data_IF_247960983385
#
_entry.id   IF_247960983385
#
_cell.length_a   1.000
_cell.length_b   1.000
_cell.length_c   1.000
_cell.angle_alpha   90.00
_cell.angle_beta   90.00
_cell.angle_gamma   90.00
#
_symmetry.space_group_name_H-M   'P 1'
#
loop_
_entity.id
_entity.type
_entity.pdbx_description
1 polymer ?
#
# COMPACT_ATOMS: atom_id res chain seq x y z
N UNK A 1 5.43 3.05 -24.67
CA UNK A 1 4.24 2.62 -24.06
C UNK A 1 3.52 3.19 -22.50
N UNK A 2 2.52 3.03 -22.55
CA UNK A 2 1.84 4.48 -21.47
C UNK A 2 2.32 3.89 -20.19
N UNK A 3 2.35 4.53 -19.13
CA UNK A 3 2.63 4.60 -18.01
C UNK A 3 1.52 3.99 -17.00
N UNK A 4 1.37 2.60 -17.05
CA UNK A 4 0.31 1.81 -16.90
C UNK A 4 -0.27 2.06 -15.16
N UNK A 5 -1.01 3.01 -15.25
CA UNK A 5 -1.18 3.84 -13.52
C UNK A 5 -2.26 2.36 -13.36
N UNK A 6 -2.71 1.95 -12.75
CA UNK A 6 -3.47 0.91 -11.76
C UNK A 6 -4.05 1.21 -10.58
N UNK A 7 -5.52 1.94 -10.80
CA UNK A 7 -5.82 2.61 -9.52
C UNK A 7 -7.11 3.41 -9.57
N UNK A 8 -7.61 3.53 -8.17
CA UNK A 8 -7.69 2.93 -6.99
C UNK A 8 -7.88 1.66 -7.10
N UNK A 9 -7.64 0.73 -6.25
CA UNK A 9 -7.87 -0.95 -6.42
C UNK A 9 -8.05 -1.25 -4.94
N UNK A 10 -8.72 -2.16 -4.03
CA UNK A 10 -8.79 -2.73 -2.95
C UNK A 10 -7.53 -3.89 -2.88
N UNK A 11 -6.90 -3.76 -1.98
CA UNK A 11 -5.85 -4.60 -1.78
C UNK A 11 -5.82 -5.18 -0.37
N UNK A 12 -4.63 -5.94 0.00
CA UNK A 12 -4.10 -6.15 1.49
C UNK A 12 -2.28 -5.83 1.73
N UNK A 13 -2.58 -5.63 3.16
CA UNK A 13 -1.29 -5.38 3.52
C UNK A 13 -0.17 -6.09 3.90
N UNK A 14 0.29 -7.04 3.16
CA UNK A 14 1.19 -8.55 3.19
C UNK A 14 1.61 -8.08 4.73
N UNK A 15 2.58 -6.85 4.41
CA UNK A 15 3.69 -6.66 6.05
C UNK A 15 3.81 -5.06 5.65
N UNK A 16 4.05 -4.25 7.02
CA UNK A 16 4.19 -2.97 6.88
C UNK A 16 5.60 -2.80 7.65
N UNK A 17 6.97 -2.24 7.76
CA UNK A 17 7.47 -2.10 8.66
C UNK A 17 7.43 -0.52 9.41
N UNK A 18 6.68 -0.15 10.47
CA UNK A 18 6.45 1.33 10.56
C UNK A 18 7.88 2.21 11.37
N UNK A 19 8.50 0.70 11.68
CA UNK A 19 10.02 1.71 12.20
C UNK A 19 10.93 2.00 10.67
N UNK A 20 10.84 1.35 9.66
CA UNK A 20 12.09 1.75 8.61
C UNK A 20 11.00 2.66 7.27
N UNK A 21 9.70 2.76 7.97
CA UNK A 21 8.97 3.52 6.74
C UNK A 21 8.54 3.09 5.27
N UNK A 22 8.66 1.63 5.39
CA UNK A 22 7.73 0.60 3.94
C UNK A 22 7.26 -1.19 4.21
N UNK A 23 6.67 -0.97 3.18
CA UNK A 23 5.84 -2.69 3.71
C UNK A 23 5.49 -2.95 1.93
N UNK A 24 4.85 -3.88 1.70
CA UNK A 24 4.12 -4.70 0.73
C UNK A 24 2.77 -4.65 0.99
N UNK A 25 2.43 -4.53 0.08
CA UNK A 25 0.66 -4.65 -0.52
C UNK A 25 0.37 -5.81 -1.50
N UNK A 26 -0.38 -6.63 -1.67
CA UNK A 26 -1.16 -7.17 -2.15
C UNK A 26 -2.18 -6.82 -2.83
N UNK A 27 -2.32 -6.90 -4.24
CA UNK A 27 -3.02 -6.97 -4.74
C UNK A 27 -4.60 -7.94 -5.28
N UNK A 28 -5.39 -7.56 -5.41
CA UNK A 28 -7.02 -8.78 -5.99
C UNK A 28 -6.27 -9.86 -6.39
N UNK A 29 -5.31 -9.40 -7.75
CA UNK A 29 -4.87 -10.46 -8.76
C UNK A 29 -3.67 -10.96 -7.82
N UNK A 30 -2.86 -10.72 -6.59
CA UNK A 30 -1.77 -11.64 -5.85
C UNK A 30 -0.88 -10.83 -6.34
N UNK A 31 -0.75 -9.45 -7.08
CA UNK A 31 1.06 -9.04 -7.74
C UNK A 31 1.11 -7.73 -6.23
N UNK A 32 2.42 -8.12 -6.24
CA UNK A 32 3.31 -7.22 -4.93
C UNK A 32 3.71 -6.10 -5.17
N UNK A 33 3.13 -5.09 -4.57
CA UNK A 33 3.32 -3.74 -4.65
C UNK A 33 4.22 -3.02 -3.63
N UNK A 34 5.12 -2.87 -3.98
CA UNK A 34 6.32 -1.97 -2.65
C UNK A 34 5.29 -0.46 -2.43
N UNK A 35 5.21 -0.29 -1.52
CA UNK A 35 4.78 0.79 -0.64
C UNK A 35 5.64 1.56 0.15
N UNK A 36 6.22 2.77 0.04
CA UNK A 36 7.18 3.89 0.74
C UNK A 36 5.99 4.79 1.73
N UNK A 37 6.20 5.48 2.64
CA UNK A 37 5.82 5.95 3.87
C UNK A 37 5.89 7.53 2.88
N UNK A 38 7.12 7.83 2.51
CA UNK A 38 6.96 9.13 1.62
C UNK A 38 6.38 8.97 0.19
N UNK A 39 5.67 8.15 -0.43
CA UNK A 39 4.55 8.09 -1.36
C UNK A 39 3.09 7.93 -0.56
N UNK A 40 3.29 8.02 0.74
CA UNK A 40 2.01 8.21 1.28
C UNK A 40 1.61 10.04 1.41
N UNK A 41 0.36 10.26 0.82
CA UNK A 41 -0.39 11.78 1.53
C UNK A 41 -1.12 11.45 3.18
N UNK A 42 -0.21 12.65 3.66
CA UNK A 42 -1.28 12.72 5.07
C UNK A 42 -2.28 13.59 4.74
N UNK A 43 -3.83 13.02 5.33
CA UNK A 43 -4.99 13.35 5.32
C UNK A 43 -5.66 13.80 6.58
N UNK A 44 -4.88 15.18 7.04
CA UNK A 44 -4.76 16.02 8.39
C UNK A 44 -3.74 15.02 9.51
N UNK A 45 -3.73 15.56 10.70
CA UNK A 45 -3.28 15.12 11.75
C UNK A 45 -2.67 13.77 12.01
N UNK A 46 -3.29 12.97 11.29
CA UNK A 46 -2.86 10.95 11.28
C UNK A 46 -2.20 10.92 10.55
N UNK A 47 -0.78 9.99 10.51
CA UNK A 47 -0.34 9.13 9.80
C UNK A 47 -1.03 8.02 9.81
N UNK A 48 -1.91 7.73 8.66
CA UNK A 48 -2.77 6.61 8.11
C UNK A 48 -1.75 5.28 8.03
N UNK A 49 -1.04 5.54 8.72
CA UNK A 49 0.15 3.98 8.89
C UNK A 49 -0.15 2.80 10.36
N UNK A 50 -0.88 3.74 10.76
CA UNK A 50 -1.75 2.94 12.29
C UNK A 50 -2.95 2.25 11.85
N UNK A 51 -2.68 1.05 12.37
CA UNK A 51 -1.66 0.14 11.38
C UNK A 51 -2.60 -0.53 10.13
N UNK A 52 -1.47 -0.75 9.08
CA UNK A 52 -0.76 -1.07 8.12
C UNK A 52 -0.51 -2.55 9.06
N UNK A 53 -1.81 -3.10 9.84
CA UNK A 53 -1.58 -4.57 10.09
C UNK A 53 -1.30 -5.43 8.54
N UNK A 54 -0.76 -6.59 9.60
CA UNK A 54 -0.87 -7.86 8.12
C UNK A 54 -2.15 -8.20 8.26
N UNK A 55 -2.59 -8.34 7.06
CA UNK A 55 -3.87 -8.74 6.58
C UNK A 55 -5.31 -7.45 6.45
N UNK A 56 -5.03 -6.20 7.07
CA UNK A 56 -5.06 -4.78 6.30
C UNK A 56 -5.53 -4.75 5.28
N UNK A 57 -7.20 -4.13 4.66
CA UNK A 57 -7.63 -4.30 3.30
C UNK A 57 -7.42 -2.88 3.51
N UNK A 58 -6.89 -2.26 1.81
CA UNK A 58 -6.35 -1.36 2.02
C UNK A 58 -7.00 -0.72 0.65
N UNK A 59 -7.41 0.78 0.02
CA UNK A 59 -7.51 1.39 -1.11
C UNK A 59 -6.40 1.77 -1.61
N UNK A 60 -5.96 1.36 -2.99
CA UNK A 60 -4.25 2.80 -3.65
C UNK A 60 -4.45 2.22 -4.82
N UNK A 61 -3.74 3.24 -5.61
CA UNK A 61 -3.18 3.27 -6.67
C UNK A 61 -1.66 2.66 -6.68
N UNK A 62 -1.10 2.31 -7.67
CA UNK A 62 -0.09 1.53 -7.73
C UNK A 62 0.21 1.82 -9.62
N UNK A 63 1.63 1.83 -9.68
CA UNK A 63 2.22 1.89 -10.69
C UNK A 63 3.55 1.23 -11.29
N UNK A 64 3.99 1.08 -12.74
CA UNK A 64 5.46 0.47 -12.75
C UNK A 64 6.43 1.82 -11.89
N UNK A 65 7.51 1.03 -11.22
CA UNK A 65 8.57 1.55 -10.60
C UNK A 65 9.46 2.37 -11.38
N UNK A 66 9.27 3.57 -11.40
CA UNK A 66 10.31 4.74 -12.39
C UNK A 66 11.85 4.68 -11.69
N UNK A 67 11.93 3.60 -10.80
CA UNK A 67 13.78 3.52 -10.48
C UNK A 67 14.36 3.20 -10.91
N UNK A 68 15.85 3.37 -11.25
CA UNK A 68 16.78 2.65 -11.80
C UNK A 68 17.07 1.22 -11.53
N UNK A 69 17.23 0.46 -11.03
CA UNK A 69 17.46 -1.14 -11.28
C UNK A 69 15.69 -1.77 -10.64
N UNK A 70 14.75 -1.41 -10.50
CA UNK A 70 13.36 -1.77 -10.25
C UNK A 70 12.94 -1.85 -11.59
N UNK A 71 12.95 -2.10 -12.56
CA UNK A 71 12.24 -2.20 -14.41
C UNK A 71 11.40 -3.28 -13.86
N UNK A 72 10.00 -3.16 -13.97
CA UNK A 72 9.12 -4.26 -14.18
C UNK A 72 8.47 -4.51 -12.47
N UNK A 73 9.27 -3.43 -11.40
CA UNK A 73 8.60 -3.70 -9.66
C UNK A 73 7.37 -3.06 -10.08
N UNK A 74 6.55 -2.97 -9.21
CA UNK A 74 5.32 -2.29 -8.96
C UNK A 74 5.45 -1.48 -7.54
N UNK A 75 5.02 0.09 -7.60
CA UNK A 75 4.71 1.02 -6.82
C UNK A 75 3.48 1.57 -6.04
N UNK A 76 3.45 2.09 -5.09
CA UNK A 76 2.52 2.62 -4.83
C UNK A 76 3.04 4.28 -5.48
N UNK A 77 1.97 4.63 -6.17
CA UNK A 77 2.38 5.94 -6.62
C UNK A 77 2.63 7.00 -5.61
N UNK A 78 3.69 8.47 -6.17
CA UNK A 78 3.43 9.09 -4.62
C UNK A 78 2.50 10.28 -5.22
N UNK A 79 1.95 10.89 -4.01
CA UNK A 79 0.78 11.25 -3.77
C UNK A 79 -0.24 10.83 -3.73
N UNK A 80 -0.33 9.22 -3.35
CA UNK A 80 -1.46 8.21 -3.69
C UNK A 80 -1.85 8.29 -1.88
N UNK A 81 -3.73 8.52 -1.47
CA UNK A 81 -4.02 8.51 -0.44
C UNK A 81 -4.12 7.39 -0.33
N UNK A 82 -3.89 6.16 0.62
CA UNK A 82 -4.02 4.90 0.96
C UNK A 82 -5.43 5.10 1.88
N UNK A 83 -6.74 4.50 1.46
CA UNK A 83 -7.51 4.30 2.57
C UNK A 83 -7.87 3.06 3.20
N UNK A 84 -7.57 2.83 4.95
CA UNK A 84 -7.64 1.77 5.31
C UNK A 84 -8.99 1.30 5.15
N UNK A 85 -9.52 0.36 4.66
CA UNK A 85 -11.27 -0.03 4.29
C UNK A 85 -11.41 -1.01 5.88
N UNK A 86 -10.82 -1.74 5.96
CA UNK A 86 -11.03 -2.48 7.61
C UNK A 86 -9.72 -2.69 8.38
N UNK A 87 -9.91 -2.24 9.36
CA UNK A 87 -8.51 -2.16 10.20
C UNK A 87 -9.10 -3.99 11.06
N UNK A 88 -8.56 -4.80 10.00
CA UNK A 88 -8.56 -5.78 10.64
C UNK A 88 -8.87 -6.23 12.13
N UNK A 89 -10.14 -6.58 12.79
CA UNK A 89 -10.47 -6.99 13.93
C UNK A 89 -10.17 -8.34 14.06
N UNK A 90 -8.95 -9.01 14.60
CA UNK A 90 -8.77 -10.45 14.54
C UNK A 90 -10.07 -10.96 15.26
N UNK A 91 -11.24 -11.75 14.99
CA UNK A 91 -12.10 -12.31 16.06
C UNK A 91 -11.97 -12.25 17.29
N UNK A 92 -12.22 -12.31 18.36
CA UNK A 92 -11.97 -12.43 19.56
C UNK A 92 -11.97 -13.81 19.83
N UNK A 93 -10.33 -14.79 20.02
CA UNK A 93 -10.25 -15.99 20.26
C UNK A 93 -10.97 -15.98 21.72
N UNK A 94 -11.94 -16.94 21.70
CA UNK A 94 -12.90 -17.13 22.89
C UNK A 94 -12.02 -17.98 23.87
#
# INVERSE_FOLDING_TARGET
MGNSVVGPVEGTCKWFNLRLGYGFLATPDGKDVFVHVSNLVKDGDGLFILPLKDGGRVNFAFGPSDREGQEGKLQVLAGTKIKVIDRYVPEPRD
#
